data_IF_051095130717
#
_entry.id   IF_051095130717
#
_cell.length_a   1.000
_cell.length_b   1.000
_cell.length_c   1.000
_cell.angle_alpha   90.00
_cell.angle_beta   90.00
_cell.angle_gamma   90.00
#
_symmetry.space_group_name_H-M   'P 1'
#
loop_
_entity.id
_entity.type
_entity.pdbx_description
1 polymer ?
#
# COMPACT_ATOMS: atom_id res chain seq x y z
N UNK A 1 -22.81 9.52 6.07
CA UNK A 1 -22.66 8.13 5.86
C UNK A 1 -22.28 7.27 7.07
N UNK A 2 -21.03 7.98 7.30
CA UNK A 2 -20.21 7.17 8.87
C UNK A 2 -21.36 6.71 9.25
N UNK A 3 -21.84 7.55 10.01
CA UNK A 3 -22.66 6.66 11.17
C UNK A 3 -23.86 5.68 11.44
N UNK A 4 -24.27 5.99 10.32
CA UNK A 4 -24.95 4.34 9.50
C UNK A 4 -24.02 2.97 9.53
N UNK A 5 -22.67 3.37 9.01
CA UNK A 5 -21.56 2.50 8.04
C UNK A 5 -21.43 1.61 9.95
N UNK A 6 -20.87 2.43 10.95
CA UNK A 6 -20.62 2.09 11.97
C UNK A 6 -21.21 1.07 12.76
N UNK A 7 -22.60 0.83 12.29
CA UNK A 7 -23.48 -0.21 13.03
C UNK A 7 -23.63 -1.23 12.57
N UNK A 8 -23.19 -2.09 11.23
CA UNK A 8 -22.82 -3.31 10.44
C UNK A 8 -21.46 -3.35 10.35
N UNK A 9 -20.59 -2.34 10.50
CA UNK A 9 -19.02 -2.45 9.98
C UNK A 9 -18.53 -4.25 10.95
N UNK A 10 -19.08 -4.80 11.77
CA UNK A 10 -18.83 -6.04 12.49
C UNK A 10 -19.65 -7.34 11.83
N UNK A 11 -20.91 -6.82 11.28
CA UNK A 11 -21.10 -7.77 9.93
C UNK A 11 -20.72 -8.04 9.01
N UNK A 12 -19.55 -7.59 8.63
CA UNK A 12 -18.84 -7.90 7.59
C UNK A 12 -17.69 -8.86 7.92
N UNK A 13 -18.24 -10.31 7.44
CA UNK A 13 -17.29 -11.47 7.33
C UNK A 13 -15.89 -11.36 6.82
N UNK A 14 -15.66 -10.14 6.19
CA UNK A 14 -14.50 -10.04 5.35
C UNK A 14 -13.02 -10.01 5.20
N UNK A 15 -12.27 -10.94 4.70
CA UNK A 15 -10.89 -11.25 5.33
C UNK A 15 -10.33 -9.46 5.25
N UNK A 16 -9.31 -9.43 7.23
CA UNK A 16 -9.16 -8.41 7.14
C UNK A 16 -7.84 -8.09 6.15
N UNK A 17 -7.73 -7.10 5.88
CA UNK A 17 -6.51 -6.45 4.92
C UNK A 17 -5.85 -5.30 5.50
N UNK A 18 -4.09 -5.47 5.86
CA UNK A 18 -3.81 -4.45 6.26
C UNK A 18 -2.86 -3.80 5.09
N UNK A 19 -3.31 -2.35 5.34
CA UNK A 19 -3.04 -1.60 4.45
C UNK A 19 -1.60 -0.33 4.85
N UNK A 20 -0.62 -0.12 3.72
CA UNK A 20 0.81 0.61 4.66
C UNK A 20 0.73 2.15 3.17
N UNK A 21 0.97 3.26 3.83
CA UNK A 21 1.06 3.88 2.60
C UNK A 21 2.31 4.50 3.03
N UNK A 22 2.90 4.48 2.09
CA UNK A 22 4.71 5.26 1.71
C UNK A 22 4.34 6.42 0.32
N UNK A 23 4.75 7.11 1.09
CA UNK A 23 5.04 8.81 -0.11
C UNK A 23 6.38 8.82 -0.40
N UNK A 24 6.78 8.54 -2.06
CA UNK A 24 8.05 8.39 -2.68
C UNK A 24 7.80 9.99 -3.86
N UNK A 25 9.39 10.35 -3.56
CA UNK A 25 9.48 11.62 -4.35
C UNK A 25 10.23 11.46 -5.56
N UNK A 26 9.45 10.50 -6.43
CA UNK A 26 9.93 9.71 -7.57
C UNK A 26 8.60 9.44 -8.90
N UNK A 27 9.49 9.62 -10.26
CA UNK A 27 8.09 9.71 -11.04
C UNK A 27 7.78 8.34 -10.98
N UNK A 28 6.51 8.09 -11.32
CA UNK A 28 5.46 6.83 -11.31
C UNK A 28 5.89 5.71 -12.42
N UNK A 29 6.84 6.41 -13.61
CA UNK A 29 7.36 5.57 -14.51
C UNK A 29 8.75 4.59 -13.91
N UNK A 30 9.03 5.36 -12.64
CA UNK A 30 10.46 4.57 -12.55
C UNK A 30 9.66 3.39 -11.13
N UNK A 31 8.90 4.05 -11.04
CA UNK A 31 8.28 2.82 -9.71
C UNK A 31 7.30 1.48 -10.25
N UNK A 32 6.98 1.70 -11.49
CA UNK A 32 6.28 0.98 -12.29
C UNK A 32 7.37 -0.31 -12.10
N UNK A 33 8.29 -0.47 -12.66
CA UNK A 33 8.93 -1.77 -12.54
C UNK A 33 9.06 -2.72 -10.98
N UNK A 34 9.23 -1.44 -10.04
CA UNK A 34 9.73 -1.98 -8.37
C UNK A 34 8.17 -2.23 -7.84
N UNK A 35 6.85 -1.95 -8.25
CA UNK A 35 5.66 -2.44 -8.48
C UNK A 35 5.43 -3.95 -8.73
N UNK A 36 5.92 -4.59 -10.12
CA UNK A 36 6.19 -5.54 -10.20
C UNK A 36 6.70 -6.22 -9.68
N UNK A 37 7.91 -6.29 -9.35
CA UNK A 37 8.44 -6.90 -8.29
C UNK A 37 8.11 -6.98 -6.90
N UNK A 38 7.47 -6.23 -6.12
CA UNK A 38 6.84 -6.34 -5.17
C UNK A 38 5.86 -7.10 -5.18
N UNK A 39 5.01 -7.48 -6.12
CA UNK A 39 3.92 -8.02 -6.33
C UNK A 39 4.35 -10.08 -6.71
N UNK A 40 5.42 -9.50 -7.30
CA UNK A 40 6.12 -10.75 -7.55
C UNK A 40 6.52 -12.04 -5.99
N UNK A 41 6.82 -10.64 -5.16
CA UNK A 41 7.65 -11.25 -4.18
C UNK A 41 7.08 -11.69 -2.56
N UNK A 42 5.93 -10.61 -2.80
CA UNK A 42 5.12 -10.47 -1.61
C UNK A 42 3.51 -10.81 -2.32
N UNK A 43 2.64 -11.26 -1.24
CA UNK A 43 1.43 -11.23 -1.88
C UNK A 43 0.37 -10.27 -1.23
N UNK A 44 0.79 -9.16 -1.77
CA UNK A 44 0.35 -7.86 -1.68
C UNK A 44 0.16 -7.28 -3.18
N UNK A 45 -1.14 -6.67 -2.59
CA UNK A 45 -1.71 -5.62 -4.05
C UNK A 45 -0.56 -4.11 -3.54
N UNK A 46 -0.69 -3.62 -4.87
CA UNK A 46 0.30 -2.28 -4.91
C UNK A 46 -0.54 -1.11 -5.70
N UNK A 47 -1.05 -0.23 -5.49
CA UNK A 47 -1.92 1.36 -6.12
C UNK A 47 -0.66 2.05 -5.57
N UNK A 48 -0.58 2.68 -7.06
CA UNK A 48 -0.19 4.38 -7.24
C UNK A 48 -1.11 5.37 -7.34
N UNK A 49 -1.05 6.25 -6.58
CA UNK A 49 -2.11 7.46 -6.27
C UNK A 49 -0.66 8.66 -6.73
N UNK A 50 -0.53 9.23 -7.95
CA UNK A 50 0.34 10.28 -8.20
C UNK A 50 -0.72 11.88 -7.92
N UNK A 51 0.08 12.29 -7.33
CA UNK A 51 -0.57 13.87 -6.79
C UNK A 51 0.73 15.06 -6.91
N UNK A 52 0.76 15.75 -5.74
CA UNK A 52 1.88 16.69 -5.53
C UNK A 52 3.31 15.96 -5.46
N UNK A 53 3.29 14.49 -4.65
CA UNK A 53 4.59 13.70 -4.99
C UNK A 53 3.36 11.87 -4.95
N UNK A 54 3.78 11.08 -5.25
CA UNK A 54 3.15 9.69 -5.77
C UNK A 54 3.30 9.06 -4.15
N UNK A 55 1.55 8.57 -4.17
CA UNK A 55 1.72 8.20 -2.89
C UNK A 55 1.32 6.27 -3.29
N UNK A 56 1.99 5.43 -2.57
CA UNK A 56 2.22 4.18 -3.09
C UNK A 56 1.64 3.45 -1.83
N UNK A 57 0.20 2.53 -1.88
CA UNK A 57 -0.41 2.10 -1.22
C UNK A 57 -0.38 0.59 -0.98
N UNK A 58 0.20 0.11 0.31
CA UNK A 58 0.28 -1.34 -0.27
C UNK A 58 -0.93 -2.36 0.36
N UNK A 59 -1.10 -3.15 0.20
CA UNK A 59 -2.26 -3.83 0.90
C UNK A 59 -2.08 -5.83 0.87
N UNK A 60 -2.03 -5.69 1.80
CA UNK A 60 -1.92 -7.33 2.28
C UNK A 60 -2.74 -8.08 3.20
N UNK A 61 -2.65 -9.30 3.37
CA UNK A 61 -3.28 -10.44 3.99
C UNK A 61 -2.92 -9.75 5.57
N UNK A 62 -2.03 -10.31 5.70
CA UNK A 62 -0.80 -9.97 7.22
C UNK A 62 -0.37 -8.52 7.15
N UNK A 63 -0.14 -8.28 8.22
CA UNK A 63 0.13 -6.72 8.97
C UNK A 63 1.50 -6.84 8.34
N UNK A 64 2.54 -7.40 8.74
CA UNK A 64 3.84 -8.05 8.80
C UNK A 64 4.35 -8.04 6.99
N UNK A 65 3.81 -8.58 6.34
CA UNK A 65 3.56 -8.88 4.97
C UNK A 65 3.58 -7.02 4.24
N UNK A 66 2.42 -6.58 4.39
CA UNK A 66 2.59 -5.39 4.23
C UNK A 66 3.21 -4.60 4.43
N UNK A 67 4.20 -4.52 5.92
CA UNK A 67 5.41 -4.24 6.42
C UNK A 67 6.38 -4.25 5.35
N UNK A 68 6.78 -5.68 5.59
CA UNK A 68 7.94 -5.48 4.78
C UNK A 68 8.21 -5.21 3.19
N UNK A 69 7.02 -5.44 2.49
CA UNK A 69 6.81 -5.00 1.86
C UNK A 69 7.05 -3.33 1.57
N UNK A 70 6.45 -2.55 2.31
CA UNK A 70 7.04 -1.27 2.60
C UNK A 70 7.83 -0.78 2.56
N UNK A 71 8.62 -1.20 3.74
CA UNK A 71 10.53 -1.42 3.45
C UNK A 71 10.81 -1.93 2.45
N UNK A 72 10.88 -2.94 1.76
CA UNK A 72 11.70 -2.85 0.99
C UNK A 72 11.61 -1.58 -0.25
N UNK A 73 10.28 -1.33 -0.02
CA UNK A 73 9.78 -0.06 -1.51
C UNK A 73 10.84 0.91 -0.52
N UNK A 74 10.67 1.65 0.56
CA UNK A 74 11.87 2.86 1.02
C UNK A 74 13.27 2.20 0.90
N UNK A 75 13.97 1.46 1.24
CA UNK A 75 14.93 1.21 0.45
C UNK A 75 15.69 1.82 -0.51
N UNK A 76 14.50 1.22 -1.79
CA UNK A 76 14.46 1.38 -3.13
C UNK A 76 13.73 2.84 -3.57
N UNK A 77 13.38 3.21 -2.30
CA UNK A 77 13.10 4.81 -3.50
C UNK A 77 13.76 5.96 -2.54
N UNK A 78 13.28 7.09 -3.09
CA UNK A 78 13.74 8.40 -2.69
C UNK A 78 12.48 8.99 -1.42
N UNK A 79 12.11 8.79 -0.98
CA UNK A 79 11.24 9.26 0.08
C UNK A 79 10.66 10.66 0.23
N UNK A 80 9.24 11.15 0.46
CA UNK A 80 9.11 12.35 0.70
C UNK A 80 9.84 12.32 2.29
N UNK A 81 10.20 14.12 2.28
CA UNK A 81 10.87 14.81 3.77
C UNK A 81 9.73 14.75 4.64
#
# INVERSE_FOLDING_TARGET
MKAMFASVADEFDGTPTHTVVVDVDEPESTLIERFGSLRERFDVSVGSYPGETVSVKITAREPSEAERAADWLRERSTLVE
#
